data_IF_139134411894
#
_entry.id   IF_139134411894
#
_cell.length_a   1.000
_cell.length_b   1.000
_cell.length_c   1.000
_cell.angle_alpha   90.00
_cell.angle_beta   90.00
_cell.angle_gamma   90.00
#
_symmetry.space_group_name_H-M   'P 1'
#
loop_
_entity.id
_entity.type
_entity.pdbx_description
1 polymer ?
#
# COMPACT_ATOMS: atom_id res chain seq x y z
N UNK A 1 -11.14 -30.79 25.54
CA UNK A 1 -10.20 -30.99 24.77
C UNK A 1 -11.15 -29.93 23.40
N UNK A 2 -9.88 -28.92 22.83
CA UNK A 2 -11.16 -28.12 21.86
C UNK A 2 -10.39 -28.98 20.74
N UNK A 3 -11.21 -29.41 19.83
CA UNK A 3 -10.91 -30.23 18.22
C UNK A 3 -10.60 -28.73 17.42
N UNK A 4 -9.26 -28.88 17.24
CA UNK A 4 -8.76 -28.07 15.91
C UNK A 4 -9.37 -27.35 14.84
N UNK A 5 -9.44 -26.04 14.72
CA UNK A 5 -9.95 -25.59 13.74
C UNK A 5 -8.92 -25.01 12.91
N UNK A 6 -8.11 -26.08 11.84
CA UNK A 6 -7.16 -26.02 11.29
C UNK A 6 -7.40 -24.67 10.53
N UNK A 7 -6.82 -23.44 10.79
CA UNK A 7 -6.42 -22.51 10.12
C UNK A 7 -5.75 -22.56 8.99
N UNK A 8 -6.22 -22.89 7.43
CA UNK A 8 -5.92 -23.38 6.26
C UNK A 8 -4.83 -22.99 5.71
N UNK A 9 -4.95 -21.07 6.11
CA UNK A 9 -3.92 -20.53 5.78
C UNK A 9 -2.71 -20.40 6.81
N UNK A 10 -2.54 -20.49 7.83
CA UNK A 10 -1.36 -21.22 8.63
C UNK A 10 -0.57 -22.18 7.93
N UNK A 11 -1.15 -23.21 7.73
CA UNK A 11 -1.01 -24.55 6.99
C UNK A 11 0.17 -23.83 5.82
N UNK A 12 -0.72 -23.28 5.06
CA UNK A 12 -0.49 -23.16 3.81
C UNK A 12 0.60 -21.73 3.75
N UNK A 13 0.71 -21.19 4.61
CA UNK A 13 2.01 -19.82 4.54
C UNK A 13 2.93 -20.25 5.61
N UNK A 14 3.04 -21.59 6.02
CA UNK A 14 4.43 -22.23 6.74
C UNK A 14 5.23 -22.15 6.10
N UNK A 15 6.84 -21.69 6.24
CA UNK A 15 7.63 -21.87 5.27
C UNK A 15 8.67 -22.94 5.98
N UNK A 16 9.24 -23.52 4.73
CA UNK A 16 9.95 -24.78 5.17
C UNK A 16 11.57 -24.75 4.88
N UNK A 17 12.44 -25.04 5.26
CA UNK A 17 13.87 -24.45 4.78
C UNK A 17 13.96 -24.72 3.40
N UNK A 18 13.86 -25.77 3.17
CA UNK A 18 13.75 -26.00 1.27
C UNK A 18 13.13 -25.12 0.53
N UNK A 19 11.98 -24.40 1.25
CA UNK A 19 11.49 -23.26 0.85
C UNK A 19 11.87 -22.41 0.15
N UNK A 20 12.69 -22.00 1.76
CA UNK A 20 13.79 -20.92 1.82
C UNK A 20 15.05 -21.23 0.62
N UNK A 21 15.85 -22.76 0.74
CA UNK A 21 17.04 -22.63 0.13
C UNK A 21 16.93 -22.20 -1.51
N UNK A 22 15.62 -23.15 -1.78
CA UNK A 22 15.01 -22.72 -3.29
C UNK A 22 15.17 -21.64 -3.95
N UNK A 23 14.31 -20.65 -2.63
CA UNK A 23 14.21 -19.12 -3.27
C UNK A 23 15.52 -18.40 -2.97
N UNK A 24 16.33 -19.00 -1.90
CA UNK A 24 17.93 -18.02 -2.20
C UNK A 24 18.96 -18.46 -3.51
N UNK A 25 18.47 -20.03 -3.87
CA UNK A 25 19.12 -20.10 -4.57
C UNK A 25 18.76 -19.02 -6.16
N UNK A 26 17.45 -19.43 -6.05
CA UNK A 26 16.78 -18.43 -7.38
C UNK A 26 17.26 -16.91 -7.01
N UNK A 27 17.03 -16.12 -5.75
CA UNK A 27 17.67 -14.88 -5.93
C UNK A 27 19.20 -14.56 -5.87
N UNK A 28 19.95 -15.50 -5.58
CA UNK A 28 21.65 -15.49 -6.13
C UNK A 28 21.79 -15.46 -7.67
N UNK A 29 21.02 -16.01 -8.36
CA UNK A 29 21.51 -16.31 -9.32
C UNK A 29 20.84 -15.05 -10.46
N UNK A 30 19.67 -14.75 -9.98
CA UNK A 30 19.41 -13.35 -10.57
C UNK A 30 20.23 -12.19 -10.12
N UNK A 31 20.99 -12.07 -9.02
CA UNK A 31 21.62 -11.43 -8.46
C UNK A 31 23.20 -11.37 -9.25
N UNK A 32 23.42 -12.89 -9.21
CA UNK A 32 24.49 -12.28 -10.26
C UNK A 32 23.98 -12.21 -11.81
N UNK A 33 22.85 -12.26 -12.38
CA UNK A 33 22.92 -11.84 -14.49
C UNK A 33 22.89 -10.12 -13.94
N UNK A 34 21.93 -9.67 -12.31
CA UNK A 34 22.07 -8.25 -12.56
C UNK A 34 23.11 -7.69 -12.58
N UNK A 35 24.25 -8.25 -11.51
CA UNK A 35 25.93 -7.54 -11.10
C UNK A 35 26.48 -7.93 -12.29
N UNK A 36 25.89 -8.67 -13.55
CA UNK A 36 26.80 -8.39 -15.16
C UNK A 36 25.91 -8.00 -15.75
N UNK A 37 25.16 -7.08 -15.33
CA UNK A 37 24.19 -6.02 -16.28
C UNK A 37 23.45 -6.63 -17.46
N UNK A 38 23.06 -8.20 -17.04
CA UNK A 38 21.98 -8.89 -17.67
C UNK A 38 20.68 -8.91 -17.47
N UNK A 39 20.28 -8.37 -16.61
CA UNK A 39 18.79 -7.97 -16.08
C UNK A 39 19.03 -6.38 -15.75
N UNK A 40 17.98 -6.19 -15.72
CA UNK A 40 17.52 -4.58 -15.25
C UNK A 40 16.74 -5.27 -13.83
N UNK A 41 16.86 -4.26 -13.12
CA UNK A 41 16.05 -3.56 -11.91
C UNK A 41 14.59 -4.18 -12.21
N UNK A 42 13.94 -3.87 -13.04
CA UNK A 42 12.67 -4.43 -13.58
C UNK A 42 12.45 -5.46 -14.18
N UNK A 43 13.20 -6.36 -14.43
CA UNK A 43 13.18 -7.57 -14.94
C UNK A 43 13.65 -8.46 -13.56
N UNK A 44 14.60 -8.38 -12.81
CA UNK A 44 14.58 -8.77 -11.64
C UNK A 44 13.09 -8.75 -10.85
N UNK A 45 12.49 -7.72 -10.99
CA UNK A 45 11.01 -7.62 -10.14
C UNK A 45 10.27 -8.69 -10.79
N UNK A 46 9.99 -8.67 -11.82
CA UNK A 46 8.99 -9.22 -12.82
C UNK A 46 9.80 -10.79 -12.91
N UNK A 47 11.05 -10.98 -12.63
CA UNK A 47 11.24 -12.74 -12.23
C UNK A 47 11.05 -13.12 -10.59
N UNK A 48 10.92 -12.20 -10.05
CA UNK A 48 10.56 -12.84 -8.61
C UNK A 48 9.07 -13.09 -8.67
N UNK A 49 8.15 -12.18 -9.42
CA UNK A 49 6.88 -12.71 -9.26
C UNK A 49 6.35 -13.53 -9.98
N UNK A 50 7.07 -13.63 -11.30
CA UNK A 50 6.86 -14.98 -11.45
C UNK A 50 7.11 -16.27 -11.07
N UNK A 51 7.68 -16.30 -10.60
CA UNK A 51 8.79 -17.41 -9.31
C UNK A 51 7.58 -17.75 -8.14
N UNK A 52 7.02 -16.16 -7.78
CA UNK A 52 5.88 -16.78 -7.06
C UNK A 52 4.43 -17.34 -7.33
N UNK A 53 3.84 -16.96 -8.30
CA UNK A 53 3.19 -17.45 -9.60
C UNK A 53 3.46 -19.07 -9.75
N UNK A 54 4.41 -18.99 -10.14
CA UNK A 54 4.65 -20.75 -10.90
C UNK A 54 4.76 -21.47 -9.51
N UNK A 55 5.16 -21.16 -8.68
CA UNK A 55 5.13 -22.12 -7.37
C UNK A 55 4.37 -21.43 -6.58
N UNK A 56 3.39 -20.65 -6.56
CA UNK A 56 2.29 -20.81 -5.90
C UNK A 56 2.30 -20.50 -4.05
N UNK A 57 3.27 -19.32 -4.18
CA UNK A 57 3.91 -18.61 -3.16
C UNK A 57 2.84 -17.39 -3.04
N UNK A 58 2.27 -17.16 -1.89
CA UNK A 58 1.04 -16.26 -1.50
C UNK A 58 2.56 -15.02 -0.99
N UNK A 59 1.94 -14.20 -0.88
CA UNK A 59 2.63 -12.67 -0.96
C UNK A 59 2.90 -12.93 0.84
N UNK A 60 2.17 -13.54 1.91
CA UNK A 60 2.73 -13.76 3.13
C UNK A 60 3.56 -14.49 3.24
N UNK A 61 3.84 -15.56 2.27
CA UNK A 61 4.83 -17.00 2.53
C UNK A 61 6.30 -16.27 1.86
N UNK A 62 5.87 -15.29 0.52
CA UNK A 62 7.27 -14.85 0.18
C UNK A 62 7.86 -13.70 1.42
N UNK A 63 7.07 -13.05 1.82
CA UNK A 63 7.75 -11.91 3.21
C UNK A 63 7.97 -12.68 4.25
N UNK A 64 7.34 -14.07 4.49
CA UNK A 64 8.13 -14.80 5.97
C UNK A 64 9.42 -15.36 5.05
N UNK A 65 9.55 -16.33 3.92
CA UNK A 65 10.81 -16.37 3.35
C UNK A 65 11.82 -15.28 3.40
N UNK A 66 11.71 -14.36 3.20
CA UNK A 66 12.59 -13.28 3.26
C UNK A 66 12.87 -13.08 4.81
N UNK A 67 11.92 -12.88 5.55
CA UNK A 67 12.77 -12.75 6.59
C UNK A 67 13.37 -13.73 7.52
N UNK A 68 13.34 -14.99 7.26
CA UNK A 68 13.44 -16.37 7.67
C UNK A 68 15.12 -16.15 6.70
N UNK A 69 15.09 -15.67 5.42
CA UNK A 69 16.48 -15.42 5.32
C UNK A 69 17.44 -14.20 5.48
N UNK A 70 16.81 -13.49 5.85
CA UNK A 70 17.82 -12.12 6.64
C UNK A 70 18.13 -12.44 8.00
N UNK A 71 17.21 -13.65 8.53
CA UNK A 71 17.73 -14.66 10.03
C UNK A 71 18.81 -15.09 9.55
N UNK A 72 19.12 -16.23 9.05
CA UNK A 72 20.27 -17.10 8.23
C UNK A 72 20.88 -16.30 8.36
N UNK A 73 21.16 -15.34 7.74
CA UNK A 73 22.55 -14.57 6.92
C UNK A 73 22.96 -13.43 8.77
N UNK A 74 21.94 -13.39 9.97
CA UNK A 74 22.27 -12.76 11.00
C UNK A 74 22.04 -11.19 10.58
N UNK A 75 21.30 -10.99 9.67
CA UNK A 75 20.64 -9.34 9.62
C UNK A 75 19.54 -9.44 10.62
N UNK A 76 19.89 -8.82 12.13
CA UNK A 76 18.08 -8.51 12.83
C UNK A 76 17.69 -7.41 11.98
N UNK A 77 16.45 -7.51 11.86
CA UNK A 77 15.74 -6.09 11.28
C UNK A 77 15.73 -4.48 11.71
N UNK A 78 16.37 -4.74 13.25
CA UNK A 78 16.49 -3.40 13.71
C UNK A 78 17.56 -2.86 13.00
N UNK A 79 19.14 -3.47 12.58
CA UNK A 79 19.93 -3.33 12.10
C UNK A 79 20.20 -2.54 10.72
N UNK A 80 19.03 -3.44 9.91
CA UNK A 80 18.04 -2.83 8.60
C UNK A 80 18.02 -1.46 8.47
N UNK A 81 17.37 -1.25 9.81
CA UNK A 81 16.79 0.29 9.87
C UNK A 81 17.75 1.45 10.09
N UNK A 82 18.51 1.10 10.97
CA UNK A 82 20.12 1.74 10.94
C UNK A 82 20.69 1.79 10.34
N UNK A 83 21.22 0.94 9.55
CA UNK A 83 22.49 0.96 8.23
C UNK A 83 21.61 2.05 7.15
N UNK A 84 20.15 2.10 6.36
CA UNK A 84 19.43 2.38 6.17
C UNK A 84 19.31 4.18 6.45
N UNK A 85 19.24 4.57 7.48
CA UNK A 85 19.05 5.67 8.01
C UNK A 85 20.41 6.30 7.90
N UNK A 86 21.27 5.65 8.28
CA UNK A 86 23.12 5.54 8.45
C UNK A 86 23.71 6.05 6.82
N UNK A 87 22.86 5.63 5.73
CA UNK A 87 23.35 5.64 4.08
C UNK A 87 22.10 7.41 3.69
N UNK A 88 21.91 7.82 4.96
CA UNK A 88 20.84 8.91 3.91
C UNK A 88 19.65 8.79 4.01
N UNK A 89 19.03 7.38 3.91
CA UNK A 89 18.03 6.43 3.02
C UNK A 89 17.27 6.25 4.29
N UNK A 90 15.96 7.44 4.42
CA UNK A 90 14.43 7.72 5.33
C UNK A 90 13.96 6.46 4.71
N UNK A 91 14.17 4.90 6.02
CA UNK A 91 12.92 3.82 5.56
C UNK A 91 11.83 4.46 4.84
N UNK A 92 11.37 5.57 5.77
CA UNK A 92 9.96 6.30 5.28
C UNK A 92 9.64 7.10 4.55
N UNK A 93 11.02 7.17 3.61
CA UNK A 93 11.13 7.42 2.33
C UNK A 93 10.92 6.45 0.96
N UNK A 94 11.40 5.24 1.60
CA UNK A 94 11.38 4.07 0.23
C UNK A 94 10.30 3.37 0.92
N UNK A 95 8.74 3.84 0.29
CA UNK A 95 7.22 3.06 -0.04
C UNK A 95 6.56 3.37 1.20
N UNK A 96 5.64 4.14 1.64
CA UNK A 96 4.96 3.96 2.73
C UNK A 96 4.79 2.53 3.75
N UNK A 97 5.18 1.96 3.09
CA UNK A 97 4.63 0.32 3.36
C UNK A 97 5.98 -0.22 4.50
N UNK A 98 6.98 0.54 4.15
CA UNK A 98 7.90 0.22 5.29
C UNK A 98 8.36 0.74 6.83
N UNK A 99 7.24 2.05 7.00
CA UNK A 99 6.63 2.46 8.10
C UNK A 99 5.69 2.01 9.09
N UNK A 100 5.01 0.70 8.17
CA UNK A 100 4.07 -0.22 9.00
C UNK A 100 4.71 -1.36 9.35
N UNK A 101 4.90 -1.69 11.13
CA UNK A 101 5.62 -3.07 11.39
C UNK A 101 5.03 -4.38 10.70
N UNK A 102 5.67 -5.27 10.58
CA UNK A 102 5.73 -6.30 9.83
C UNK A 102 4.19 -7.16 9.91
N UNK A 103 3.53 -6.96 11.28
CA UNK A 103 2.60 -7.23 11.90
C UNK A 103 1.16 -6.61 10.94
N UNK A 104 1.42 -5.54 10.59
CA UNK A 104 0.31 -4.44 10.26
C UNK A 104 0.73 -4.68 8.86
N UNK A 105 1.72 -4.76 8.07
CA UNK A 105 1.99 -5.00 6.30
C UNK A 105 1.32 -6.29 6.03
N UNK A 106 1.88 -7.32 7.19
CA UNK A 106 1.14 -8.57 7.03
C UNK A 106 -0.76 -8.69 7.07
N UNK A 107 -1.19 -8.11 7.87
CA UNK A 107 -2.48 -7.78 8.17
C UNK A 107 -3.19 -7.18 7.28
N UNK A 108 -2.58 -6.25 6.87
CA UNK A 108 -3.19 -5.15 5.31
C UNK A 108 -3.24 -6.29 4.15
N UNK A 109 -2.10 -6.88 3.88
CA UNK A 109 -1.96 -8.28 2.28
C UNK A 109 -2.83 -9.24 2.59
N UNK A 110 -3.24 -9.67 3.78
CA UNK A 110 -4.37 -10.88 4.10
C UNK A 110 -5.44 -10.59 3.96
N UNK A 111 -6.02 -9.06 4.24
CA UNK A 111 -6.98 -8.81 3.59
C UNK A 111 -6.80 -8.50 2.65
N UNK A 112 -6.39 -7.87 2.01
CA UNK A 112 -6.22 -7.74 0.43
C UNK A 112 -6.72 -8.73 -0.45
N UNK A 113 -5.74 -9.97 0.08
CA UNK A 113 -6.23 -11.70 -0.85
C UNK A 113 -7.26 -12.00 -0.66
N UNK A 114 -7.46 -11.68 0.74
CA UNK A 114 -9.69 -12.07 1.46
C UNK A 114 -10.39 -11.65 0.25
N UNK A 115 -10.37 -10.41 -0.62
CA UNK A 115 -11.27 -9.62 -1.44
C UNK A 115 -10.47 -10.08 -2.86
N UNK A 116 -9.92 -10.91 -3.10
CA UNK A 116 -9.30 -11.59 -4.51
C UNK A 116 -8.43 -10.16 -5.14
N UNK A 117 -7.76 -9.45 -4.28
CA UNK A 117 -7.10 -8.48 -4.78
C UNK A 117 -7.49 -7.54 -5.63
N UNK A 118 -9.22 -6.96 -5.13
CA UNK A 118 -10.29 -6.13 -5.89
C UNK A 118 -10.13 -5.08 -5.01
N UNK A 119 -9.30 -4.55 -4.08
CA UNK A 119 -9.31 -3.34 -3.09
C UNK A 119 -8.17 -3.11 -3.93
N UNK A 120 -8.31 -1.54 -4.05
CA UNK A 120 -8.14 -0.51 -5.26
C UNK A 120 -7.27 0.72 -3.79
N UNK A 121 -6.42 0.81 -3.56
CA UNK A 121 -5.41 1.65 -2.88
C UNK A 121 -5.82 2.95 -3.90
N UNK A 122 -6.90 4.33 -3.28
CA UNK A 122 -6.43 5.53 -3.98
C UNK A 122 -5.93 6.54 -3.68
N UNK A 123 -5.13 7.39 -3.46
CA UNK A 123 -4.59 8.40 -2.83
C UNK A 123 -5.98 9.64 -3.17
N UNK A 124 -6.11 10.27 -2.10
CA UNK A 124 -6.45 11.51 -2.47
C UNK A 124 -6.45 12.67 -1.66
N UNK A 125 -6.21 13.97 -1.79
CA UNK A 125 -5.89 15.00 -1.13
C UNK A 125 -7.50 15.71 -0.39
N UNK A 126 -7.64 15.62 0.91
CA UNK A 126 -8.90 16.49 1.16
C UNK A 126 -8.57 17.85 2.43
N UNK A 127 -9.76 18.66 1.95
CA UNK A 127 -9.90 20.07 2.75
C UNK A 127 -11.15 19.87 3.20
N UNK A 128 -11.01 20.85 4.29
CA UNK A 128 -12.01 20.82 5.42
C UNK A 128 -12.34 22.58 5.29
N UNK A 129 -14.11 23.00 4.58
CA UNK A 129 -14.40 24.41 4.53
C UNK A 129 -15.48 24.27 5.84
N UNK A 130 -15.35 24.97 6.64
CA UNK A 130 -16.24 25.42 7.93
C UNK A 130 -16.30 26.56 8.05
N UNK A 131 -17.83 27.69 7.85
CA UNK A 131 -18.24 28.96 7.52
C UNK A 131 -19.62 28.82 7.53
N UNK A 132 -20.03 30.26 7.47
CA UNK A 132 -21.61 30.41 7.74
C UNK A 132 -22.68 29.72 6.80
N UNK A 133 -22.14 29.46 5.83
CA UNK A 133 -22.67 28.71 4.73
C UNK A 133 -22.52 27.24 4.74
N UNK A 134 -21.23 26.85 4.56
CA UNK A 134 -20.85 24.99 4.85
C UNK A 134 -20.22 24.52 5.58
N UNK A 135 -20.71 23.69 5.90
CA UNK A 135 -19.25 22.67 6.66
C UNK A 135 -19.55 21.13 5.92
N UNK A 136 -18.36 21.17 5.23
CA UNK A 136 -17.94 20.04 4.23
C UNK A 136 -16.10 19.63 4.24
N UNK A 137 -16.83 18.28 3.75
CA UNK A 137 -15.29 17.73 3.28
C UNK A 137 -14.60 17.68 1.50
N UNK A 138 -13.70 18.63 1.06
CA UNK A 138 -13.56 18.51 -0.10
C UNK A 138 -12.64 17.66 -0.22
N UNK A 139 -12.75 16.26 -0.64
CA UNK A 139 -11.64 15.42 -1.34
C UNK A 139 -11.36 15.14 -2.82
N UNK A 140 -10.50 15.55 -3.48
CA UNK A 140 -9.58 15.89 -4.67
C UNK A 140 -8.82 14.59 -5.35
N UNK A 141 -9.16 14.08 -6.49
CA UNK A 141 -8.23 13.20 -6.97
C UNK A 141 -8.49 13.46 -8.40
N UNK A 142 -7.24 14.24 -8.99
CA UNK A 142 -7.07 14.30 -10.31
C UNK A 142 -8.71 15.19 -10.62
N UNK A 143 -9.12 15.16 -12.11
CA UNK A 143 -10.69 16.04 -12.24
C UNK A 143 -11.50 15.88 -11.19
N UNK A 144 -11.34 14.73 -10.66
CA UNK A 144 -12.63 14.23 -9.98
C UNK A 144 -12.75 14.94 -8.82
N UNK A 145 -13.82 15.71 -8.06
CA UNK A 145 -14.22 16.20 -6.46
C UNK A 145 -14.88 16.07 -6.23
N UNK A 146 -14.69 15.23 -4.43
CA UNK A 146 -15.89 14.86 -4.18
C UNK A 146 -16.81 16.44 -2.68
N UNK A 147 -17.42 16.68 -2.98
CA UNK A 147 -17.84 17.52 -1.76
C UNK A 147 -18.63 17.10 -0.76
N UNK A 148 -18.90 16.52 0.52
CA UNK A 148 -19.06 15.55 1.62
C UNK A 148 -19.49 16.71 2.46
N UNK A 149 -21.20 16.63 2.87
CA UNK A 149 -21.64 16.95 4.00
C UNK A 149 -22.67 16.24 4.73
N UNK A 150 -22.66 16.82 5.94
CA UNK A 150 -23.33 16.14 6.68
C UNK A 150 -25.05 16.89 6.78
N UNK A 151 -24.91 18.12 6.08
CA UNK A 151 -26.16 18.99 5.43
C UNK A 151 -26.02 19.34 4.23
N UNK A 152 -26.80 19.59 3.98
CA UNK A 152 -26.88 20.57 2.79
C UNK A 152 -25.81 21.48 2.49
N UNK A 153 -25.53 21.23 1.11
CA UNK A 153 -24.07 22.26 0.06
C UNK A 153 -24.47 23.77 -0.14
N UNK A 154 -24.48 24.42 0.04
CA UNK A 154 -24.58 26.17 -0.69
C UNK A 154 -23.37 26.10 -1.72
N UNK A 155 -23.57 26.26 -3.13
CA UNK A 155 -23.42 26.61 -3.49
C UNK A 155 -22.97 27.83 -3.90
N UNK A 156 -23.25 28.66 -3.43
CA UNK A 156 -23.11 30.21 -3.11
C UNK A 156 -21.90 30.27 -2.53
N UNK A 157 -21.35 29.50 -1.86
CA UNK A 157 -20.27 29.95 -0.67
C UNK A 157 -19.23 30.27 -1.99
N UNK A 158 -18.22 31.70 -1.46
CA UNK A 158 -17.98 31.76 -1.84
C UNK A 158 -16.22 31.24 -1.60
N UNK A 159 -16.03 30.67 -0.40
CA UNK A 159 -14.82 30.26 -0.11
C UNK A 159 -14.99 28.70 -0.63
N UNK A 160 -15.84 27.77 -1.16
CA UNK A 160 -16.41 26.43 -2.07
C UNK A 160 -15.98 26.99 -3.42
N UNK A 161 -15.93 27.91 -3.78
CA UNK A 161 -16.51 28.50 -5.21
C UNK A 161 -14.75 29.32 -5.89
N UNK A 162 -14.32 29.86 -4.61
CA UNK A 162 -12.80 30.39 -5.04
C UNK A 162 -11.77 29.17 -4.62
N UNK A 163 -12.00 28.12 -3.97
CA UNK A 163 -11.31 26.99 -3.80
C UNK A 163 -11.31 25.88 -5.12
N UNK A 164 -12.81 25.96 -5.98
CA UNK A 164 -12.95 25.10 -6.78
C UNK A 164 -12.45 25.32 -8.21
N UNK A 165 -11.92 26.99 -7.97
CA UNK A 165 -11.24 28.00 -9.53
C UNK A 165 -9.91 27.54 -8.92
N UNK A 166 -9.75 27.84 -7.67
CA UNK A 166 -7.83 27.57 -7.65
C UNK A 166 -7.47 26.00 -7.99
N UNK A 167 -8.31 25.16 -7.34
CA UNK A 167 -7.86 23.62 -7.84
C UNK A 167 -8.11 23.55 -9.13
N UNK A 168 -9.09 23.73 -10.15
CA UNK A 168 -8.93 23.80 -11.46
C UNK A 168 -7.87 24.08 -12.45
N UNK A 169 -7.14 25.16 -11.67
CA UNK A 169 -5.77 25.47 -12.09
C UNK A 169 -5.09 24.74 -12.05
N UNK A 170 -4.75 24.38 -11.05
CA UNK A 170 -3.76 23.35 -10.61
C UNK A 170 -4.21 22.24 -11.82
N UNK A 171 -5.47 21.89 -11.75
CA UNK A 171 -5.49 20.72 -12.71
C UNK A 171 -5.64 20.87 -14.08
N UNK A 172 -4.81 22.30 -14.78
CA UNK A 172 -4.92 22.41 -16.22
C UNK A 172 -5.62 22.96 -16.68
N UNK A 173 -6.97 23.60 -16.26
CA UNK A 173 -8.03 24.46 -16.64
C UNK A 173 -8.92 22.91 -16.97
N UNK A 174 -8.69 22.03 -16.66
CA UNK A 174 -9.47 20.76 -17.35
C UNK A 174 -11.04 20.63 -16.51
N UNK A 175 -11.91 20.31 -17.19
CA UNK A 175 -13.38 20.20 -16.61
C UNK A 175 -13.59 19.64 -15.14
N UNK A 176 -13.67 20.09 -14.10
CA UNK A 176 -13.62 19.23 -12.88
C UNK A 176 -14.91 18.64 -13.11
N UNK A 177 -14.64 16.96 -12.91
CA UNK A 177 -16.18 16.10 -12.27
C UNK A 177 -16.73 16.38 -10.73
N UNK A 178 -17.97 17.35 -10.48
CA UNK A 178 -17.62 17.56 -9.08
C UNK A 178 -18.90 16.63 -8.47
N UNK A 179 -18.82 15.62 -7.78
CA UNK A 179 -19.66 15.20 -7.20
C UNK A 179 -20.06 15.20 -5.67
N UNK A 180 -21.40 15.78 -5.60
CA UNK A 180 -21.84 16.24 -4.28
C UNK A 180 -23.11 15.21 -3.43
N UNK A 181 -22.52 15.07 -1.85
CA UNK A 181 -23.15 14.56 -1.34
C UNK A 181 -23.48 14.94 -0.09
N UNK A 182 -24.43 15.21 -0.31
CA UNK A 182 -25.39 15.69 0.87
C UNK A 182 -26.21 14.66 1.98
N UNK A 183 -26.34 15.36 3.05
CA UNK A 183 -26.90 14.49 4.20
C UNK A 183 -26.16 12.95 4.96
N UNK A 184 -24.89 13.21 4.60
CA UNK A 184 -23.95 11.79 5.22
C UNK A 184 -24.04 11.42 6.62
N UNK A 185 -24.27 10.42 7.22
CA UNK A 185 -24.54 9.77 7.99
C UNK A 185 -22.89 9.47 9.15
N UNK A 186 -22.29 9.38 9.22
CA UNK A 186 -21.37 8.72 10.19
C UNK A 186 -21.99 7.56 11.80
N UNK A 187 -20.75 6.93 11.39
CA UNK A 187 -21.12 5.64 12.52
C UNK A 187 -19.86 4.93 12.82
N UNK A 188 -19.32 4.75 13.89
CA UNK A 188 -18.47 3.86 14.68
C UNK A 188 -18.89 2.70 14.29
N UNK A 189 -17.57 1.61 13.94
CA UNK A 189 -17.78 0.16 13.72
C UNK A 189 -16.41 -0.02 14.55
#
# INVERSE_FOLDING_TARGET
MSDGVINFNEVKNKVRDKDIDKFESYIFSLYDSLSRGEISMGELSKSITEYMEKNNISQEKFLNIQKEMLKRYGFDTQYMEDQLKSMGINPSQIDQSINMSYEETRKTMSFKEKYNNKIEDKMYSSYVIKNDKNNLIVEMQSENVRLISEGKIDLNDMELNEFLCSYKKVVQDKTLNVSIYENATHYNY
#
